data_IF_210773315420
#
_entry.id   IF_210773315420
#
_cell.length_a   1.000
_cell.length_b   1.000
_cell.length_c   1.000
_cell.angle_alpha   90.00
_cell.angle_beta   90.00
_cell.angle_gamma   90.00
#
_symmetry.space_group_name_H-M   'P 1'
#
loop_
_entity.id
_entity.type
_entity.pdbx_description
1 polymer ?
#
# COMPACT_ATOMS: atom_id res chain seq x y z
N UNK A 1 -4.28 14.78 -8.22
CA UNK A 1 -5.34 14.13 -8.83
C UNK A 1 -6.70 14.97 -8.89
N UNK A 2 -7.68 14.55 -9.33
CA UNK A 2 -9.20 15.29 -9.33
C UNK A 2 -9.41 13.39 -8.45
N UNK A 3 -10.23 13.98 -7.35
CA UNK A 3 -10.54 12.76 -6.31
C UNK A 3 -11.47 12.40 -6.42
N UNK A 4 -12.75 12.98 -7.14
CA UNK A 4 -14.11 13.38 -6.99
C UNK A 4 -15.15 12.57 -8.56
N UNK A 5 -14.17 12.19 -9.26
CA UNK A 5 -15.05 11.51 -10.40
C UNK A 5 -13.79 10.69 -10.76
N UNK A 6 -13.40 10.18 -10.27
CA UNK A 6 -12.72 8.49 -10.33
C UNK A 6 -13.08 7.36 -10.87
N UNK A 7 -12.64 6.49 -10.97
CA UNK A 7 -13.25 5.01 -11.86
C UNK A 7 -11.74 4.55 -10.94
N UNK A 8 -12.07 3.77 -9.60
CA UNK A 8 -10.76 3.26 -8.52
C UNK A 8 -10.81 1.89 -8.53
N UNK A 9 -9.77 1.09 -8.96
CA UNK A 9 -9.70 0.09 -8.25
C UNK A 9 -8.66 -0.29 -7.09
N UNK A 10 -9.10 -0.78 -6.21
CA UNK A 10 -8.07 -1.10 -5.08
C UNK A 10 -8.02 -2.47 -4.37
N UNK A 11 -6.76 -2.90 -5.02
CA UNK A 11 -6.30 -4.35 -4.78
C UNK A 11 -5.81 -4.66 -3.42
N UNK A 12 -6.77 -4.76 -2.81
CA UNK A 12 -6.80 -4.95 -1.16
C UNK A 12 -7.52 -3.81 -0.17
N UNK A 13 -8.66 -3.64 -0.71
CA UNK A 13 -9.40 -2.49 -0.09
C UNK A 13 -10.15 -3.01 0.70
N UNK A 14 -10.28 -3.94 1.58
CA UNK A 14 -11.33 -4.57 2.35
C UNK A 14 -11.07 -4.64 3.73
N UNK A 15 -10.07 -3.86 4.38
CA UNK A 15 -9.92 -3.29 5.31
C UNK A 15 -8.50 -2.01 5.59
N UNK A 16 -8.47 -1.77 6.80
CA UNK A 16 -7.93 -0.55 7.39
C UNK A 16 -7.23 0.27 6.35
N UNK A 17 -6.36 1.04 6.01
CA UNK A 17 -6.02 2.06 4.97
C UNK A 17 -6.70 1.97 3.24
N UNK A 18 -6.59 0.59 3.36
CA UNK A 18 -7.19 0.07 1.65
C UNK A 18 -8.89 0.29 1.95
N UNK A 19 -9.25 -0.01 2.52
CA UNK A 19 -10.85 0.30 2.89
C UNK A 19 -11.53 1.59 3.57
N UNK A 20 -10.24 2.50 4.23
CA UNK A 20 -10.83 3.90 4.60
C UNK A 20 -10.32 4.72 3.50
N UNK A 21 -9.13 4.68 2.42
CA UNK A 21 -9.30 5.36 1.48
C UNK A 21 -10.60 4.90 0.09
N UNK A 22 -10.88 3.61 0.03
CA UNK A 22 -11.97 3.40 -0.68
C UNK A 22 -13.33 4.16 -0.27
N UNK A 23 -14.10 3.80 0.71
CA UNK A 23 -14.86 4.78 1.48
C UNK A 23 -14.80 6.61 0.98
N UNK A 24 -13.40 7.34 1.12
CA UNK A 24 -13.39 8.37 1.39
C UNK A 24 -13.66 8.95 -0.62
N UNK A 25 -12.82 8.21 -1.40
CA UNK A 25 -13.08 8.04 -2.78
C UNK A 25 -14.58 7.84 -3.38
N UNK A 26 -15.43 7.17 -2.14
CA UNK A 26 -16.59 6.78 -3.24
C UNK A 26 -17.31 8.01 -2.49
N UNK A 27 -17.18 8.73 -1.27
CA UNK A 27 -18.23 9.81 -0.72
C UNK A 27 -17.42 11.29 -1.07
N UNK A 28 -16.32 11.29 -2.11
CA UNK A 28 -15.73 12.28 -2.80
C UNK A 28 -16.57 11.92 -4.23
N UNK A 29 -17.35 11.22 -4.52
CA UNK A 29 -18.13 10.61 -6.05
C UNK A 29 -17.54 10.03 -7.06
N UNK A 30 -16.05 9.18 -6.22
CA UNK A 30 -15.47 8.37 -7.35
C UNK A 30 -16.32 6.80 -7.55
N UNK A 31 -16.32 6.42 -8.89
CA UNK A 31 -16.74 4.85 -8.77
C UNK A 31 -15.90 3.75 -8.17
N UNK A 32 -15.98 3.14 -7.17
CA UNK A 32 -14.86 2.34 -6.61
C UNK A 32 -15.04 1.00 -6.22
N UNK A 33 -14.14 0.15 -6.86
CA UNK A 33 -13.90 -1.21 -6.94
C UNK A 33 -13.11 -2.05 -5.83
N UNK A 34 -13.49 -2.55 -5.07
CA UNK A 34 -12.76 -3.00 -3.95
C UNK A 34 -12.54 -4.56 -4.03
N UNK A 35 -10.92 -4.81 -4.63
CA UNK A 35 -10.47 -6.39 -4.42
C UNK A 35 -9.97 -7.06 -2.76
N UNK A 36 -10.37 -8.02 -2.82
CA UNK A 36 -10.35 -8.96 -1.72
C UNK A 36 -9.90 -10.43 -1.66
N UNK A 37 -9.80 -11.55 -0.79
CA UNK A 37 -9.91 -12.43 -0.50
C UNK A 37 -10.99 -12.87 -0.06
N UNK A 38 -11.53 -12.28 0.89
CA UNK A 38 -12.54 -12.33 1.60
C UNK A 38 -14.17 -12.30 1.22
N UNK A 39 -15.00 -13.46 0.84
CA UNK A 39 -16.10 -13.66 0.36
C UNK A 39 -17.07 -12.30 1.27
N UNK A 40 -17.28 -13.11 2.58
CA UNK A 40 -18.16 -12.15 2.96
C UNK A 40 -17.65 -10.85 3.53
N UNK A 41 -16.90 -9.95 3.73
CA UNK A 41 -16.37 -9.13 3.73
C UNK A 41 -16.77 -7.86 2.43
N UNK A 42 -16.26 -8.78 1.53
CA UNK A 42 -16.80 -8.29 0.07
C UNK A 42 -18.11 -8.20 -0.15
N UNK A 43 -19.11 -9.19 -0.01
CA UNK A 43 -20.41 -9.22 -0.11
C UNK A 43 -21.11 -7.76 0.90
N UNK A 44 -20.81 -7.75 2.37
CA UNK A 44 -20.59 -6.52 3.24
C UNK A 44 -20.33 -5.31 2.40
N UNK A 45 -18.97 -5.04 1.89
CA UNK A 45 -18.90 -3.50 1.01
C UNK A 45 -19.59 -3.33 -0.33
N UNK A 46 -20.08 -4.63 -0.84
CA UNK A 46 -21.06 -4.24 -1.62
C UNK A 46 -22.36 -3.76 -1.51
N UNK A 47 -23.07 -4.11 -0.08
CA UNK A 47 -23.91 -3.18 0.12
C UNK A 47 -23.83 -1.93 0.99
N UNK A 48 -22.47 -1.43 0.71
CA UNK A 48 -22.36 -0.42 1.17
C UNK A 48 -22.15 0.88 -0.09
N UNK A 49 -22.15 0.26 -1.32
CA UNK A 49 -22.25 0.65 -2.14
C UNK A 49 -20.79 0.83 -3.12
N UNK A 50 -19.67 0.35 -2.71
CA UNK A 50 -18.42 -0.73 -3.40
C UNK A 50 -18.74 -1.25 -3.95
N UNK A 51 -18.04 -1.54 -5.15
CA UNK A 51 -18.10 -2.56 -5.82
C UNK A 51 -17.08 -3.68 -5.30
N UNK A 52 -17.25 -4.64 -5.91
CA UNK A 52 -16.50 -5.97 -4.95
C UNK A 52 -16.08 -6.99 -6.26
N UNK A 53 -14.49 -7.83 -5.87
CA UNK A 53 -14.11 -8.49 -6.45
C UNK A 53 -12.91 -9.18 -5.65
N UNK A 54 -13.24 -10.77 -6.17
CA UNK A 54 -12.46 -11.34 -5.86
C UNK A 54 -11.08 -11.53 -5.85
N UNK A 55 -9.71 -11.11 -5.35
CA UNK A 55 -8.07 -11.37 -5.49
C UNK A 55 -7.52 -11.80 -4.80
N UNK A 56 -6.58 -12.86 -5.17
CA UNK A 56 -5.53 -13.09 -4.78
C UNK A 56 -4.65 -12.71 -5.21
N UNK A 57 -3.62 -11.65 -4.51
CA UNK A 57 -2.24 -10.94 -5.64
C UNK A 57 -1.28 -12.22 -5.25
N UNK A 58 -1.57 -13.54 -4.94
CA UNK A 58 -0.17 -14.33 -4.96
C UNK A 58 -0.82 -15.15 -6.08
N UNK A 59 -1.87 -15.43 -6.73
CA UNK A 59 -2.22 -16.33 -7.76
C UNK A 59 -2.57 -15.30 -8.88
N UNK A 60 -1.62 -15.56 -10.15
CA UNK A 60 -1.49 -14.57 -11.52
C UNK A 60 -2.68 -15.07 -12.10
N UNK A 61 -3.75 -16.40 -11.90
CA UNK A 61 -4.74 -16.24 -12.53
C UNK A 61 -6.03 -15.45 -11.78
N UNK A 62 -5.85 -15.62 -10.54
CA UNK A 62 -6.74 -14.83 -9.78
C UNK A 62 -6.76 -13.49 -10.24
N UNK A 63 -5.31 -12.91 -10.51
CA UNK A 63 -5.39 -11.50 -10.63
C UNK A 63 -5.81 -11.00 -12.12
N UNK A 64 -5.45 -12.01 -13.65
CA UNK A 64 -6.07 -11.80 -14.52
C UNK A 64 -7.87 -11.87 -14.65
N UNK A 65 -8.15 -12.88 -13.72
CA UNK A 65 -9.40 -13.22 -13.99
C UNK A 65 -10.89 -11.77 -13.17
N UNK A 66 -9.84 -10.97 -12.17
CA UNK A 66 -10.08 -10.10 -10.91
C UNK A 66 -10.14 -8.70 -12.48
N UNK A 67 -8.69 -8.44 -13.25
CA UNK A 67 -8.58 -8.10 -14.23
C UNK A 67 -9.76 -7.56 -14.89
N UNK A 68 -10.47 -8.76 -15.62
CA UNK A 68 -10.89 -8.93 -16.44
C UNK A 68 -12.69 -8.59 -16.18
N UNK A 69 -13.04 -8.90 -15.14
CA UNK A 69 -14.24 -8.41 -14.53
C UNK A 69 -14.68 -7.29 -13.86
N UNK A 70 -13.20 -6.14 -13.43
CA UNK A 70 -13.00 -5.24 -13.36
C UNK A 70 -13.01 -3.95 -14.93
N UNK A 71 -12.41 -4.28 -15.92
CA UNK A 71 -12.59 -4.06 -17.04
C UNK A 71 -13.44 -4.02 -17.84
N UNK A 72 -14.15 -5.35 -17.61
CA UNK A 72 -15.85 -5.28 -18.29
C UNK A 72 -16.69 -4.59 -17.82
N UNK A 73 -16.89 -4.48 -16.29
CA UNK A 73 -17.39 -4.07 -15.67
C UNK A 73 -17.90 -2.22 -15.52
N UNK A 74 -16.08 -1.91 -15.56
CA UNK A 74 -15.29 -0.27 -15.48
C UNK A 74 -14.48 -0.50 -16.67
N UNK A 75 -15.12 -0.37 -18.03
CA UNK A 75 -14.06 0.36 -19.54
C UNK A 75 -13.28 1.47 -18.68
N UNK A 76 -14.34 2.64 -18.02
CA UNK A 76 -13.75 3.86 -18.07
C UNK A 76 -12.58 3.58 -16.87
N UNK A 77 -12.55 2.52 -15.93
CA UNK A 77 -11.26 2.75 -14.72
C UNK A 77 -9.88 3.03 -15.44
N UNK A 78 -9.15 4.56 -14.46
CA UNK A 78 -8.48 5.27 -14.36
C UNK A 78 -7.49 5.36 -13.41
N UNK A 79 -7.78 4.77 -12.61
CA UNK A 79 -6.84 4.94 -11.10
C UNK A 79 -6.96 2.98 -10.70
N UNK A 80 -5.53 2.85 -10.19
CA UNK A 80 -5.45 1.65 -9.98
C UNK A 80 -4.74 1.46 -8.55
N UNK A 81 -5.01 1.32 -7.22
CA UNK A 81 -4.17 1.23 -6.08
C UNK A 81 -3.89 -0.23 -5.74
N UNK A 82 -2.34 -0.23 -5.32
CA UNK A 82 -1.81 -1.90 -4.99
C UNK A 82 -1.87 -1.28 -3.16
N UNK A 83 -2.77 -1.98 -2.78
CA UNK A 83 -2.90 -1.83 -1.55
C UNK A 83 -2.72 -3.13 -0.89
N UNK A 84 -2.55 -4.09 -1.04
CA UNK A 84 -2.54 -5.41 -0.62
C UNK A 84 -1.11 -5.74 -0.09
N UNK A 85 -1.45 -6.38 1.47
CA UNK A 85 0.18 -5.90 2.25
C UNK A 85 -0.48 -7.29 3.19
N UNK A 86 0.67 -7.73 3.91
CA UNK A 86 0.85 -8.58 4.87
C UNK A 86 2.56 -7.91 5.91
N UNK A 87 2.25 -7.72 6.78
CA UNK A 87 3.22 -7.51 7.65
C UNK A 87 3.30 -8.94 8.53
N UNK A 88 4.71 -9.47 8.83
CA UNK A 88 4.39 -10.51 10.28
C UNK A 88 5.99 -9.78 11.00
N UNK A 89 5.72 -10.23 12.25
CA UNK A 89 7.61 -9.81 13.12
C UNK A 89 7.79 -11.25 12.46
N UNK A 90 9.36 -11.21 13.07
CA UNK A 90 10.54 -12.23 12.61
C UNK A 90 11.48 -12.08 13.81
N UNK A 91 11.83 -13.24 13.88
CA UNK A 91 13.23 -13.48 14.60
C UNK A 91 13.92 -14.23 13.63
N UNK A 92 14.90 -13.56 13.06
CA UNK A 92 16.21 -13.73 12.43
C UNK A 92 16.87 -14.98 12.61
N UNK A 93 17.15 -15.42 13.60
CA UNK A 93 17.73 -16.55 14.65
C UNK A 93 17.27 -17.68 14.59
N UNK A 94 15.87 -17.49 14.11
CA UNK A 94 14.97 -18.89 14.46
C UNK A 94 15.01 -19.03 12.76
N UNK A 95 15.26 -20.23 12.25
CA UNK A 95 14.81 -20.54 11.07
C UNK A 95 13.64 -20.46 10.40
N UNK A 96 12.99 -20.48 11.35
CA UNK A 96 11.26 -20.39 10.80
C UNK A 96 10.63 -19.31 10.50
N UNK A 97 11.51 -18.14 10.81
CA UNK A 97 11.31 -16.93 10.17
C UNK A 97 10.66 -16.48 8.57
N UNK A 98 11.98 -17.55 7.91
CA UNK A 98 11.92 -17.73 6.34
C UNK A 98 10.59 -18.33 5.68
N UNK A 99 9.43 -18.44 5.88
CA UNK A 99 7.79 -18.95 5.49
C UNK A 99 7.58 -17.38 5.51
N UNK A 100 7.72 -16.66 7.07
CA UNK A 100 7.21 -15.45 7.03
C UNK A 100 7.97 -14.40 6.05
N UNK A 101 9.05 -14.21 5.57
CA UNK A 101 9.72 -13.86 4.57
C UNK A 101 9.12 -14.09 3.23
N UNK A 102 9.14 -15.62 3.18
CA UNK A 102 8.49 -15.61 2.05
C UNK A 102 7.16 -14.84 1.95
N UNK A 103 6.20 -15.23 2.48
CA UNK A 103 5.13 -14.68 2.19
C UNK A 103 4.47 -13.27 2.15
N UNK A 104 5.25 -12.49 2.60
CA UNK A 104 5.65 -11.11 2.99
C UNK A 104 6.38 -10.64 1.51
N UNK A 105 7.13 -11.43 0.64
CA UNK A 105 7.61 -11.08 -0.41
C UNK A 105 7.02 -11.12 -1.42
N UNK A 106 6.35 -12.26 -1.51
CA UNK A 106 5.19 -13.43 -2.16
C UNK A 106 4.22 -11.81 -2.43
N UNK A 107 3.34 -11.62 -1.44
CA UNK A 107 2.00 -10.70 -1.10
C UNK A 107 2.61 -8.70 -1.26
N UNK A 108 3.79 -8.67 -0.46
CA UNK A 108 3.47 -7.01 -0.96
C UNK A 108 4.73 -6.91 -2.21
N UNK A 109 5.84 -7.48 -2.72
CA UNK A 109 6.27 -7.41 -4.20
C UNK A 109 5.77 -8.20 -5.25
N UNK A 110 6.46 -9.13 -5.09
CA UNK A 110 5.62 -9.82 -6.32
C UNK A 110 3.63 -9.03 -6.83
N UNK A 111 3.11 -9.61 -5.50
CA UNK A 111 1.51 -9.28 -5.92
C UNK A 111 1.01 -7.61 -6.03
N UNK A 112 2.15 -6.74 -5.72
CA UNK A 112 2.02 -5.54 -5.96
C UNK A 112 2.85 -5.50 -7.44
N UNK A 113 3.34 -6.06 -8.13
CA UNK A 113 4.18 -6.07 -9.36
C UNK A 113 2.84 -6.56 -10.15
N UNK A 114 2.36 -7.66 -10.12
CA UNK A 114 1.07 -8.78 -11.07
C UNK A 114 0.08 -7.44 -11.04
N UNK A 115 -0.40 -6.55 -9.74
CA UNK A 115 -1.53 -5.88 -10.36
C UNK A 115 -0.77 -4.65 -11.06
N UNK A 116 -0.01 -4.44 -11.05
CA UNK A 116 0.38 -3.10 -11.71
C UNK A 116 0.48 -3.81 -13.31
N UNK A 117 1.43 -4.57 -13.72
CA UNK A 117 1.38 -5.22 -14.71
C UNK A 117 -0.29 -5.63 -15.20
N UNK A 118 -0.94 -6.00 -14.93
CA UNK A 118 -2.54 -6.35 -15.31
C UNK A 118 -3.06 -5.23 -15.66
N UNK A 119 -3.00 -4.29 -14.79
CA UNK A 119 -3.56 -2.92 -15.59
C UNK A 119 -3.11 -1.95 -16.08
N UNK A 120 -1.73 -1.85 -16.62
CA UNK A 120 -0.75 -1.05 -17.19
C UNK A 120 -1.25 -0.54 -18.55
N UNK A 121 -1.31 -1.88 -19.24
CA UNK A 121 -1.87 -1.63 -20.80
C UNK A 121 -3.02 -0.83 -20.64
N UNK A 122 -3.85 -1.28 -20.27
CA UNK A 122 -5.41 -0.51 -20.30
C UNK A 122 -5.28 0.98 -20.04
N UNK A 123 -4.69 1.35 -18.71
CA UNK A 123 -4.02 2.85 -18.43
C UNK A 123 -3.60 3.32 -19.83
N UNK A 124 -2.39 3.01 -20.13
CA UNK A 124 -1.39 3.38 -21.46
C UNK A 124 -2.33 3.72 -22.54
N UNK A 125 -3.48 2.62 -23.02
CA UNK A 125 -3.91 2.61 -24.04
C UNK A 125 -5.53 3.89 -23.87
N UNK A 126 -5.97 3.93 -22.78
CA UNK A 126 -6.67 5.21 -22.48
C UNK A 126 -5.56 6.43 -22.78
N UNK A 127 -4.49 6.68 -22.82
CA UNK A 127 -3.52 7.92 -22.77
C UNK A 127 -3.60 8.75 -21.60
N UNK A 128 -4.30 8.01 -20.20
CA UNK A 128 -4.04 8.35 -19.25
C UNK A 128 -4.71 7.85 -18.17
N UNK A 129 -4.06 7.64 -16.81
CA UNK A 129 -4.58 7.46 -15.91
C UNK A 129 -3.59 7.66 -14.46
N UNK A 130 -3.65 6.72 -13.29
CA UNK A 130 -2.86 6.85 -12.35
C UNK A 130 -2.68 5.31 -11.71
N UNK A 131 -1.32 4.97 -11.17
CA UNK A 131 -1.01 3.87 -10.81
C UNK A 131 -0.37 4.41 -9.42
N UNK A 132 -1.44 4.09 -7.88
CA UNK A 132 -1.15 4.71 -6.71
C UNK A 132 -0.23 3.15 -6.30
N UNK A 133 0.61 3.12 -5.50
CA UNK A 133 1.74 2.12 -5.31
C UNK A 133 1.84 2.55 -3.49
N UNK A 134 2.08 1.38 -2.91
CA UNK A 134 1.96 1.58 -1.41
C UNK A 134 3.37 1.13 -0.79
N UNK A 135 4.22 1.88 -0.20
CA UNK A 135 5.89 1.94 0.19
C UNK A 135 5.03 1.67 1.91
N UNK A 136 5.82 2.06 2.47
CA UNK A 136 5.31 2.55 3.98
C UNK A 136 7.49 3.36 4.59
N UNK A 137 6.90 4.21 5.86
CA UNK A 137 8.14 4.83 6.57
C UNK A 137 9.13 4.08 6.97
N UNK A 138 8.80 2.87 7.39
CA UNK A 138 9.78 1.28 7.20
C UNK A 138 10.42 1.17 6.30
N UNK A 139 10.04 1.40 5.26
CA UNK A 139 11.18 1.38 3.52
C UNK A 139 12.43 1.98 3.66
N UNK A 140 11.95 3.27 4.44
CA UNK A 140 13.46 4.44 4.61
C UNK A 140 13.93 3.83 6.11
N UNK A 141 13.32 3.63 7.01
CA UNK A 141 13.97 3.58 8.18
C UNK A 141 13.18 2.32 8.70
N UNK A 142 14.51 1.15 8.96
CA UNK A 142 14.31 -0.34 9.52
C UNK A 142 13.73 -0.44 10.97
N UNK A 143 12.62 -1.37 10.60
CA UNK A 143 12.32 -1.61 12.17
C UNK A 143 12.64 -3.03 12.39
N UNK A 144 13.36 -3.73 13.02
CA UNK A 144 14.37 -4.92 13.21
C UNK A 144 13.10 -5.92 13.34
N UNK A 145 12.20 -5.68 14.10
CA UNK A 145 11.53 -7.33 14.40
C UNK A 145 10.65 -7.17 12.84
N UNK A 146 10.33 -5.98 12.20
CA UNK A 146 9.86 -6.73 11.30
C UNK A 146 10.90 -6.45 9.56
N UNK A 147 12.07 -7.46 9.70
CA UNK A 147 12.97 -7.42 8.25
C UNK A 147 12.52 -7.51 7.19
N UNK A 148 11.67 -8.29 7.11
CA UNK A 148 11.09 -9.28 5.29
C UNK A 148 10.20 -7.78 5.18
N UNK A 149 9.18 -7.16 5.85
CA UNK A 149 8.36 -6.36 5.74
C UNK A 149 9.25 -4.95 5.01
N UNK A 150 9.83 -4.54 6.00
CA UNK A 150 11.30 -3.40 5.58
C UNK A 150 11.57 -3.45 3.96
N UNK A 151 12.06 -4.66 4.01
CA UNK A 151 12.49 -4.82 2.71
C UNK A 151 11.58 -4.86 1.49
N UNK A 152 10.86 -5.26 1.59
CA UNK A 152 9.09 -5.44 0.82
C UNK A 152 8.94 -3.81 0.74
N UNK A 153 9.15 -3.41 1.53
CA UNK A 153 8.33 -1.67 1.49
C UNK A 153 9.51 -1.06 0.78
N UNK A 154 10.67 -1.17 1.03
CA UNK A 154 11.56 -0.79 0.14
C UNK A 154 11.60 -1.11 -1.44
N UNK A 155 11.49 -2.66 -1.26
CA UNK A 155 11.46 -2.76 -2.78
C UNK A 155 10.58 -2.18 -3.48
N UNK A 156 9.31 -1.95 -3.01
CA UNK A 156 7.97 -1.30 -3.77
C UNK A 156 8.50 0.16 -3.86
N UNK A 157 9.35 1.46 -2.88
CA UNK A 157 9.70 2.15 -3.19
C UNK A 157 10.56 2.11 -4.90
N UNK A 158 11.30 1.21 -4.76
CA UNK A 158 12.14 2.08 -5.73
C UNK A 158 11.69 1.08 -7.12
N UNK A 159 10.65 0.23 -6.52
CA UNK A 159 10.08 -0.17 -8.01
C UNK A 159 9.13 0.90 -8.49
N UNK A 160 8.76 1.65 -7.68
CA UNK A 160 7.88 2.78 -8.54
C UNK A 160 8.86 4.12 -8.67
N UNK A 161 9.86 4.40 -8.23
CA UNK A 161 10.28 5.14 -8.68
C UNK A 161 10.76 5.12 -10.58
N UNK A 162 11.10 3.14 -10.45
CA UNK A 162 11.48 2.89 -12.02
C UNK A 162 10.37 3.02 -12.63
N UNK A 163 8.88 2.84 -12.05
CA UNK A 163 7.73 2.55 -13.06
C UNK A 163 7.51 4.10 -13.41
N UNK A 164 7.79 5.00 -12.47
CA UNK A 164 7.06 6.35 -13.03
C UNK A 164 8.08 6.58 -14.19
N UNK A 165 9.85 6.59 -13.92
CA UNK A 165 10.06 6.97 -14.96
C UNK A 165 10.05 6.15 -16.75
N UNK A 166 9.86 4.66 -16.74
CA UNK A 166 9.47 4.17 -17.35
C UNK A 166 8.04 4.65 -18.42
N UNK A 167 6.75 5.19 -17.83
CA UNK A 167 5.49 5.06 -17.69
C UNK A 167 5.46 6.98 -18.31
N UNK A 168 7.02 7.67 -18.72
CA UNK A 168 6.82 9.13 -18.43
C UNK A 168 6.38 9.24 -19.81
N UNK A 169 5.59 9.98 -20.16
CA UNK A 169 5.19 10.65 -21.68
C UNK A 169 4.11 9.52 -22.76
N UNK A 170 3.85 8.71 -21.26
CA UNK A 170 2.46 7.62 -21.48
C UNK A 170 1.04 8.52 -21.60
N UNK A 171 0.95 9.60 -20.76
CA UNK A 171 -0.42 10.01 -20.09
C UNK A 171 -0.63 9.61 -18.63
N UNK A 172 0.33 8.37 -17.80
CA UNK A 172 -0.32 7.45 -16.93
C UNK A 172 1.00 7.90 -15.84
N UNK A 173 0.52 8.36 -14.64
CA UNK A 173 1.21 9.11 -13.34
C UNK A 173 1.63 8.21 -12.27
N UNK A 174 2.06 7.96 -11.65
CA UNK A 174 2.38 7.10 -10.49
C UNK A 174 2.56 7.95 -8.94
N UNK A 175 2.16 7.70 -8.50
CA UNK A 175 1.89 8.35 -6.74
C UNK A 175 2.48 7.13 -6.01
N UNK A 176 3.24 6.96 -4.91
CA UNK A 176 3.15 6.67 -4.18
C UNK A 176 2.51 6.50 -2.46
N UNK A 177 1.99 6.32 -1.78
CA UNK A 177 1.54 6.39 -0.32
C UNK A 177 2.84 5.45 0.24
N UNK A 178 2.87 6.39 1.15
CA UNK A 178 4.13 6.34 2.02
C UNK A 178 3.92 6.21 3.57
N UNK A 179 3.71 5.37 4.18
CA UNK A 179 2.15 5.33 5.72
C UNK A 179 2.94 5.39 6.11
N UNK A 180 2.86 5.92 7.49
CA UNK A 180 3.26 5.74 9.36
C UNK A 180 3.18 4.50 9.84
N UNK A 181 2.88 4.67 10.75
CA UNK A 181 2.03 3.14 11.85
C UNK A 181 0.64 3.85 11.92
N UNK A 182 -0.28 3.05 10.94
CA UNK A 182 -1.07 3.89 11.22
C UNK A 182 -2.34 3.01 12.12
N UNK A 183 -3.27 3.30 12.66
CA UNK A 183 -4.12 2.01 13.68
C UNK A 183 -4.91 1.18 13.11
N UNK A 184 -4.54 0.19 12.32
CA UNK A 184 -4.81 -1.09 11.65
C UNK A 184 -4.07 -2.17 12.35
N UNK A 185 -4.84 -3.35 11.78
CA UNK A 185 -4.36 -4.41 11.68
C UNK A 185 -2.58 -4.69 12.06
N UNK A 186 -2.22 -3.95 10.60
CA UNK A 186 -0.61 -3.83 10.69
C UNK A 186 -0.23 -3.53 11.33
N UNK A 187 -0.42 -2.29 11.96
CA UNK A 187 0.26 -0.82 13.10
C UNK A 187 -0.01 -2.02 14.28
N UNK A 188 -0.46 -2.79 14.38
CA UNK A 188 -1.17 -3.63 15.84
C UNK A 188 -1.38 -2.43 17.27
N UNK A 189 -0.69 -2.61 18.14
CA UNK A 189 -1.32 -1.76 19.34
C UNK A 189 -0.09 -0.79 19.80
N UNK A 190 0.36 -0.29 18.79
CA UNK A 190 0.95 1.03 19.08
C UNK A 190 0.42 2.13 19.16
N UNK A 191 0.94 2.55 20.55
CA UNK A 191 -0.02 3.84 21.28
C UNK A 191 0.35 5.08 20.20
N UNK A 192 1.48 5.14 19.51
CA UNK A 192 1.92 5.95 18.50
C UNK A 192 1.53 6.12 17.13
N UNK A 193 0.32 5.09 16.90
CA UNK A 193 -0.31 4.92 15.66
C UNK A 193 -1.17 6.55 15.20
N UNK A 194 -0.78 6.57 14.09
CA UNK A 194 -1.86 7.53 13.79
C UNK A 194 -3.45 7.16 13.47
N UNK A 195 -4.57 7.98 13.86
CA UNK A 195 -5.69 7.65 13.87
C UNK A 195 -5.89 7.13 12.33
N UNK A 196 -6.91 6.15 12.01
CA UNK A 196 -7.15 5.78 10.41
C UNK A 196 -7.58 6.81 10.00
N UNK A 197 -8.94 7.86 10.32
CA UNK A 197 -9.48 8.94 9.94
C UNK A 197 -8.77 9.89 9.40
N UNK A 198 -8.07 10.25 10.73
CA UNK A 198 -6.58 11.67 10.43
C UNK A 198 -5.79 11.25 9.16
N UNK A 199 -4.88 9.68 9.14
CA UNK A 199 -4.27 9.83 8.10
C UNK A 199 -4.91 9.59 6.40
N UNK A 200 -6.30 9.06 6.29
CA UNK A 200 -7.29 8.62 5.53
C UNK A 200 -7.32 10.29 5.15
N UNK A 201 -7.85 11.28 5.99
CA UNK A 201 -8.14 12.80 5.49
C UNK A 201 -6.98 13.14 4.46
N UNK A 202 -5.89 13.65 5.94
CA UNK A 202 -4.45 13.74 5.04
C UNK A 202 -3.77 13.49 3.43
N UNK A 203 -4.20 12.25 3.57
CA UNK A 203 -3.71 11.50 1.84
C UNK A 203 -4.81 12.22 0.99
N UNK A 204 -5.99 11.69 1.22
CA UNK A 204 -7.00 12.94 0.20
C UNK A 204 -6.60 14.23 -0.50
N UNK A 205 -5.87 14.98 1.00
CA UNK A 205 -5.48 16.50 0.60
C UNK A 205 -4.36 16.56 -0.31
N UNK A 206 -3.71 15.49 0.51
CA UNK A 206 -2.38 15.34 -0.81
C UNK A 206 -2.34 15.18 -2.44
N UNK A 207 -3.23 13.73 -2.46
CA UNK A 207 -3.88 13.87 -3.87
C UNK A 207 -4.65 14.53 -4.25
N UNK A 208 -4.96 15.50 -3.65
CA UNK A 208 -6.09 16.63 -4.58
C UNK A 208 -5.20 17.86 -4.76
N UNK A 209 -3.93 17.24 -4.52
CA UNK A 209 -2.75 18.85 -5.00
C UNK A 209 -2.64 18.53 -6.56
N UNK A 210 -2.40 19.84 -7.07
CA UNK A 210 -1.97 20.04 -8.47
C UNK A 210 -0.33 20.60 -8.56
N UNK A 211 0.44 20.15 -9.14
CA UNK A 211 0.36 18.63 -9.65
C UNK A 211 0.68 18.04 -8.42
N UNK A 212 -0.30 16.21 -8.70
CA UNK A 212 -0.39 15.57 -7.51
C UNK A 212 0.97 15.22 -7.08
N UNK A 213 1.76 15.11 -5.87
CA UNK A 213 3.12 14.40 -5.40
C UNK A 213 3.63 13.09 -5.87
N UNK A 214 4.53 13.21 -6.00
CA UNK A 214 4.78 11.20 -6.58
C UNK A 214 5.31 10.73 -5.14
N UNK A 215 5.75 11.48 -4.26
CA UNK A 215 5.33 10.49 -2.83
C UNK A 215 3.95 11.18 -2.10
N UNK A 216 3.18 10.74 -1.46
CA UNK A 216 2.17 11.03 -0.59
C UNK A 216 2.91 10.78 0.92
N UNK A 217 3.39 12.05 1.51
CA UNK A 217 3.74 12.12 2.63
C UNK A 217 3.53 12.67 3.82
N UNK A 218 2.63 11.77 4.87
CA UNK A 218 1.62 12.53 5.71
C UNK A 218 2.73 13.07 6.53
N UNK A 219 2.59 14.11 7.45
CA UNK A 219 2.82 14.55 8.49
C UNK A 219 3.72 13.75 9.22
N UNK A 220 2.89 12.52 9.65
CA UNK A 220 3.95 11.34 10.29
C UNK A 220 4.78 10.74 10.05
N UNK A 221 4.80 10.79 8.87
CA UNK A 221 6.33 10.05 7.91
C UNK A 221 7.21 10.52 7.73
N UNK A 222 7.13 11.58 7.89
CA UNK A 222 8.86 12.58 7.41
C UNK A 222 10.06 12.08 8.16
N UNK A 223 9.72 12.43 9.26
CA UNK A 223 11.10 12.25 10.22
C UNK A 223 11.69 10.28 9.55
N UNK A 224 11.04 9.72 9.35
CA UNK A 224 11.35 8.36 8.75
C UNK A 224 11.75 8.63 6.99
N UNK A 225 11.19 8.95 6.41
CA UNK A 225 11.50 9.67 4.73
C UNK A 225 13.04 10.15 4.51
N UNK A 226 13.07 11.26 5.59
CA UNK A 226 14.08 12.12 5.66
C UNK A 226 14.90 11.79 6.67
N UNK A 227 15.39 10.94 7.42
CA UNK A 227 15.90 10.37 8.56
C UNK A 227 17.73 10.14 8.23
N UNK A 228 17.98 9.97 6.81
CA UNK A 228 19.06 9.96 6.63
C UNK A 228 19.62 11.34 6.45
N UNK A 229 18.94 12.54 5.43
CA UNK A 229 18.85 13.91 5.03
C UNK A 229 19.11 14.36 6.50
N UNK A 230 18.43 14.06 7.48
CA UNK A 230 18.35 15.13 9.07
C UNK A 230 19.45 14.44 10.27
N UNK A 231 20.21 13.31 9.60
CA UNK A 231 21.21 12.87 10.46
C UNK A 231 20.93 12.29 11.65
N UNK A 232 19.24 11.78 11.70
CA UNK A 232 18.99 11.27 12.95
C UNK A 232 18.95 9.73 12.75
N UNK A 233 19.29 9.09 11.31
CA UNK A 233 18.90 7.98 11.32
C UNK A 233 19.48 6.78 12.09
N UNK A 234 21.15 6.73 12.43
CA UNK A 234 21.58 5.82 13.58
C UNK A 234 20.97 5.96 14.75
N UNK A 235 20.43 6.86 15.55
CA UNK A 235 19.75 7.18 16.73
C UNK A 235 18.41 6.92 17.01
N UNK A 236 17.72 6.82 15.52
CA UNK A 236 16.79 6.32 15.45
C UNK A 236 16.60 4.72 15.17
N UNK A 237 17.58 4.34 14.41
CA UNK A 237 17.40 2.60 13.97
C UNK A 237 17.92 2.09 15.83
N UNK A 238 18.82 2.92 16.72
CA UNK A 238 19.08 2.51 17.51
C UNK A 238 17.93 2.20 18.67
N UNK A 239 16.97 3.27 18.77
CA UNK A 239 16.01 3.44 19.04
C UNK A 239 14.94 2.60 18.95
N UNK A 240 14.30 1.94 17.52
CA UNK A 240 13.61 1.06 17.40
C UNK A 240 14.31 -0.31 17.60
N UNK A 241 15.51 -0.56 17.21
CA UNK A 241 16.17 -1.77 18.29
C UNK A 241 15.78 -2.39 19.92
N UNK A 242 14.59 -1.01 20.33
CA UNK A 242 14.86 -1.57 21.75
C UNK A 242 13.22 -2.68 21.66
N UNK A 243 12.93 -2.40 20.65
CA UNK A 243 12.07 -3.26 20.36
C UNK A 243 11.65 -5.21 19.62
N UNK A 244 13.14 -5.33 19.98
CA UNK A 244 14.18 -6.63 19.59
C UNK A 244 13.85 -7.39 21.26
N UNK A 245 13.82 -6.50 21.97
CA UNK A 245 13.09 -7.09 23.71
C UNK A 245 11.80 -7.94 23.61
N UNK A 246 10.82 -7.36 22.58
CA UNK A 246 9.75 -8.20 22.35
C UNK A 246 10.12 -9.46 21.51
N UNK A 247 11.27 -10.06 21.49
CA UNK A 247 11.31 -11.27 20.64
C UNK A 247 11.55 -12.59 21.94
N UNK A 248 11.06 -13.81 21.89
CA UNK A 248 11.47 -15.10 22.75
C UNK A 248 12.88 -14.74 22.95
N UNK A 249 12.90 -15.04 24.86
CA UNK A 249 14.47 -15.33 24.62
C UNK A 249 15.39 -13.94 24.64
N UNK A 250 14.86 -12.96 24.27
CA UNK A 250 15.84 -11.21 24.61
C UNK A 250 15.67 -10.90 26.07
N UNK A 251 16.76 -10.65 27.06
CA UNK A 251 16.34 -9.42 27.90
C UNK A 251 16.73 -8.31 27.65
N UNK A 252 16.33 -7.57 28.05
CA UNK A 252 15.70 -5.65 27.69
C UNK A 252 17.91 -5.99 28.41
N UNK A 253 18.22 -5.02 27.19
CA UNK A 253 19.44 -4.40 27.09
C UNK A 253 19.42 -3.17 28.25
#
# INVERSE_FOLDING_TARGET
MDITSRSVFSAGGTSGIGLELARRFRDAGSTVVVGGRRGDALAQLAGEGLGAVTIDVTDAGSVTRARDEVLRAHPDLDTVITMAGTGIPEDLRDPAHFAAAETTIAVNVLGTIRVIDAFTSHLIGRGSGTIITVSSGIGFLPFPVMAAYGASKAAVHAYSEALRAQLDGTGVEVAELVPPAVATRIGGSNPHALALDAYGAEVMDLLAQDPTPHEILVQGVLMHRWAERDGTYDKLVAQRSQALAMLPGRSPG
#
